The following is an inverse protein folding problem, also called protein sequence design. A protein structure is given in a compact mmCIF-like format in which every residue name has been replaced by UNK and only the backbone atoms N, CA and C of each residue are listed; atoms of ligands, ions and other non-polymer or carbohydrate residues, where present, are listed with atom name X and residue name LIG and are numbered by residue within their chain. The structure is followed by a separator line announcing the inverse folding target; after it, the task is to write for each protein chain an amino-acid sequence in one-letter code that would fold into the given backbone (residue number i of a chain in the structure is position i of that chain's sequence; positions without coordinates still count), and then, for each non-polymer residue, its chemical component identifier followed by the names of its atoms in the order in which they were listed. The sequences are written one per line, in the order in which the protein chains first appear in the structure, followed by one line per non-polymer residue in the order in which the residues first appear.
data_IF_514423272323
#
_entry.id   IF_514423272323
#
_cell.length_a   1.000
_cell.length_b   1.000
_cell.length_c   1.000
_cell.angle_alpha   90.00
_cell.angle_beta   90.00
_cell.angle_gamma   90.00
#
_symmetry.space_group_name_H-M   'P 1'
#
loop_
_entity.id
_entity.type
_entity.pdbx_description
1 polymer ?
#
# COMPACT_ATOMS: atom_id res chain seq x y z
N UNK A 1 20.10 -24.49 -36.82
CA UNK A 1 19.43 -25.26 -36.05
C UNK A 1 19.27 -24.90 -34.81
N UNK A 2 17.58 -25.08 -34.46
CA UNK A 2 17.25 -25.49 -33.27
C UNK A 2 17.42 -24.49 -32.01
N UNK A 3 16.51 -23.42 -31.61
CA UNK A 3 15.59 -23.55 -30.93
C UNK A 3 15.58 -23.50 -29.31
N UNK A 4 14.94 -22.29 -29.12
CA UNK A 4 14.29 -22.18 -27.54
C UNK A 4 14.79 -23.09 -26.46
N UNK A 5 14.38 -22.80 -25.18
CA UNK A 5 13.56 -23.12 -23.97
C UNK A 5 13.02 -22.08 -22.99
N UNK A 6 12.45 -21.44 -23.41
CA UNK A 6 11.28 -21.00 -22.24
C UNK A 6 10.52 -22.25 -21.43
N UNK A 7 10.52 -22.63 -19.98
CA UNK A 7 10.04 -23.31 -19.49
C UNK A 7 9.59 -22.52 -18.11
N UNK A 8 8.11 -22.20 -17.89
CA UNK A 8 6.68 -22.27 -18.29
C UNK A 8 7.03 -23.88 -16.97
N UNK A 9 6.56 -23.46 -15.54
CA UNK A 9 6.76 -24.47 -14.55
C UNK A 9 4.75 -24.95 -14.71
N UNK A 10 4.26 -26.34 -15.10
CA UNK A 10 3.39 -26.06 -15.25
C UNK A 10 2.95 -26.87 -13.96
N UNK A 11 1.44 -26.43 -14.15
CA UNK A 11 0.59 -26.46 -13.36
C UNK A 11 0.72 -28.44 -13.40
N UNK A 12 0.20 -29.09 -12.46
CA UNK A 12 0.03 -30.10 -11.96
C UNK A 12 -1.49 -30.83 -12.08
N UNK A 13 -1.59 -30.94 -13.02
CA UNK A 13 -3.04 -31.64 -13.47
C UNK A 13 -2.88 -33.04 -13.03
N UNK A 14 -3.78 -32.99 -12.16
CA UNK A 14 -4.21 -34.75 -11.20
C UNK A 14 -5.20 -35.03 -12.27
N UNK A 15 -5.40 -35.85 -13.76
CA UNK A 15 -6.40 -36.41 -14.14
C UNK A 15 -6.53 -37.56 -13.38
N UNK A 16 -7.91 -37.89 -12.86
CA UNK A 16 -8.77 -38.84 -13.09
C UNK A 16 -10.32 -38.44 -13.71
N UNK A 17 -10.21 -38.58 -14.90
CA UNK A 17 -11.35 -39.15 -15.67
C UNK A 17 -11.76 -40.81 -16.06
N UNK A 18 -12.66 -41.34 -15.62
CA UNK A 18 -13.40 -42.47 -15.95
C UNK A 18 -15.01 -42.63 -15.33
N UNK A 19 -15.94 -42.11 -16.55
CA UNK A 19 -17.43 -41.61 -15.90
C UNK A 19 -17.71 -40.71 -17.22
N UNK A 20 -18.54 -41.42 -18.16
CA UNK A 20 -19.24 -41.07 -18.50
C UNK A 20 -20.94 -40.68 -18.20
N UNK A 21 -21.29 -39.39 -19.07
CA UNK A 21 -22.26 -39.08 -19.04
C UNK A 21 -22.65 -37.60 -19.08
N UNK A 22 -23.02 -37.00 -20.60
CA UNK A 22 -24.02 -35.63 -20.96
C UNK A 22 -24.60 -35.00 -20.03
N UNK A 23 -24.67 -34.10 -20.14
CA UNK A 23 -25.74 -32.94 -19.23
C UNK A 23 -24.95 -31.79 -19.49
N UNK A 24 -25.60 -30.23 -20.10
CA UNK A 24 -25.48 -29.23 -19.94
C UNK A 24 -25.61 -28.67 -18.57
N UNK A 25 -24.11 -27.61 -17.97
CA UNK A 25 -24.66 -27.14 -16.85
C UNK A 25 -23.45 -25.87 -16.57
N UNK A 26 -23.54 -25.42 -17.01
CA UNK A 26 -22.52 -23.64 -16.63
C UNK A 26 -20.94 -24.56 -15.56
N UNK A 27 -19.98 -23.95 -16.57
CA UNK A 27 -18.74 -23.56 -15.35
C UNK A 27 -19.12 -22.46 -14.64
N UNK A 28 -19.18 -22.97 -13.33
CA UNK A 28 -19.03 -22.14 -12.48
C UNK A 28 -17.57 -21.22 -12.32
N UNK A 29 -17.32 -20.43 -12.38
CA UNK A 29 -15.98 -20.16 -12.39
C UNK A 29 -15.76 -19.71 -11.15
N UNK A 30 -15.01 -20.73 -10.73
CA UNK A 30 -14.66 -21.15 -9.25
C UNK A 30 -14.20 -19.00 -8.63
N UNK A 31 -15.52 -18.99 -7.82
CA UNK A 31 -15.08 -17.75 -6.55
C UNK A 31 -13.37 -17.68 -6.41
N UNK A 32 -12.75 -16.81 -6.85
CA UNK A 32 -11.54 -16.66 -6.02
C UNK A 32 -11.90 -16.30 -4.57
N UNK A 33 -11.76 -17.46 -3.68
CA UNK A 33 -11.71 -17.29 -2.09
C UNK A 33 -11.09 -15.77 -1.90
N UNK A 34 -12.41 -14.64 -1.62
CA UNK A 34 -11.69 -13.61 -0.96
C UNK A 34 -10.48 -13.91 0.68
N UNK A 35 -9.77 -13.69 0.76
CA UNK A 35 -8.65 -13.99 1.55
C UNK A 35 -9.15 -14.33 2.68
N UNK A 36 -9.15 -14.93 3.94
CA UNK A 36 -9.82 -14.55 5.38
C UNK A 36 -9.26 -13.77 6.10
N UNK A 37 -10.03 -12.63 6.45
CA UNK A 37 -9.73 -11.40 6.70
C UNK A 37 -8.87 -11.98 8.61
N UNK A 38 -7.36 -11.80 8.41
CA UNK A 38 -7.15 -12.18 9.85
C UNK A 38 -6.73 -10.70 10.87
N UNK A 39 -7.78 -9.78 10.81
CA UNK A 39 -7.27 -8.63 11.87
C UNK A 39 -8.45 -8.61 12.64
N UNK A 40 -9.57 -9.52 13.07
CA UNK A 40 -10.12 -9.69 13.75
C UNK A 40 -9.47 -9.63 15.14
N UNK A 41 -10.11 -8.68 15.72
CA UNK A 41 -8.96 -8.17 17.36
C UNK A 41 -7.20 -8.03 17.35
N UNK A 42 -6.90 -7.69 16.23
CA UNK A 42 -5.58 -7.19 15.99
C UNK A 42 -5.77 -5.80 16.44
N UNK A 43 -4.52 -5.46 16.83
CA UNK A 43 -4.34 -3.38 17.59
C UNK A 43 -4.40 -3.06 16.36
N UNK A 44 -4.65 -2.84 15.34
CA UNK A 44 -4.58 -2.23 14.32
C UNK A 44 -5.80 -2.04 13.40
N UNK A 45 -6.75 -3.07 13.79
CA UNK A 45 -7.82 -3.33 13.45
C UNK A 45 -8.99 -1.92 13.45
N UNK A 46 -8.94 -1.42 14.52
CA UNK A 46 -9.60 0.14 15.08
C UNK A 46 -9.18 1.18 14.29
N UNK A 47 -8.23 0.70 13.45
CA UNK A 47 -7.81 2.07 12.86
C UNK A 47 -7.90 2.10 10.85
N UNK A 48 -8.11 0.93 10.81
CA UNK A 48 -8.22 0.39 9.37
C UNK A 48 -9.06 1.43 8.45
N UNK A 49 -9.43 1.34 7.61
CA UNK A 49 -10.38 1.58 6.34
C UNK A 49 -11.60 0.98 6.10
N UNK A 50 -12.38 1.01 5.95
CA UNK A 50 -13.56 0.24 5.37
C UNK A 50 -13.62 -0.74 4.37
N UNK A 51 -14.30 -1.83 5.02
CA UNK A 51 -14.17 -2.88 3.95
C UNK A 51 -15.52 -2.31 2.65
N UNK A 52 -14.94 -1.46 1.99
CA UNK A 52 -16.17 -0.62 1.10
C UNK A 52 -15.64 -0.32 -0.05
N UNK A 53 -16.08 0.01 -1.13
CA UNK A 53 -15.84 0.79 -2.23
C UNK A 53 -15.14 1.89 -1.45
N UNK A 54 -14.14 2.33 -1.92
CA UNK A 54 -13.55 3.65 -1.60
C UNK A 54 -13.42 4.38 -2.87
N UNK A 55 -13.87 5.75 -3.43
CA UNK A 55 -13.75 6.40 -4.24
C UNK A 55 -13.57 5.83 -5.71
N UNK A 56 -14.46 4.83 -5.43
CA UNK A 56 -14.54 3.88 -6.79
C UNK A 56 -13.42 2.71 -7.55
N UNK A 57 -12.78 2.72 -6.18
CA UNK A 57 -12.14 1.00 -5.54
C UNK A 57 -12.52 0.32 -4.65
N UNK A 58 -13.28 -1.03 -5.71
CA UNK A 58 -14.20 -1.81 -4.35
C UNK A 58 -12.74 -2.84 -3.57
N UNK A 59 -13.42 -2.90 -2.33
CA UNK A 59 -12.67 -3.69 -1.32
C UNK A 59 -12.10 -4.96 -1.59
N UNK A 60 -10.97 -5.61 -1.53
CA UNK A 60 -10.43 -7.07 -2.48
C UNK A 60 -10.24 -7.54 -0.61
N UNK A 61 -9.29 -7.25 -0.40
CA UNK A 61 -8.80 -8.26 0.80
C UNK A 61 -8.04 -7.13 1.55
N UNK A 62 -8.10 -7.92 3.27
CA UNK A 62 -7.92 -7.31 4.30
C UNK A 62 -6.73 -8.40 4.89
N UNK A 63 -5.51 -8.23 5.36
CA UNK A 63 -4.83 -8.72 5.62
C UNK A 63 -3.99 -8.28 7.23
N UNK A 64 -3.94 -8.95 8.53
CA UNK A 64 -3.01 -8.17 9.59
C UNK A 64 -1.86 -9.65 10.07
N UNK A 65 -0.44 -9.16 9.79
CA UNK A 65 0.26 -9.65 10.17
C UNK A 65 0.69 -9.57 11.70
N UNK A 66 2.04 -9.67 12.15
CA UNK A 66 2.30 -9.48 13.12
C UNK A 66 2.49 -7.84 13.98
N UNK A 67 3.15 -7.01 12.93
CA UNK A 67 2.75 -5.25 13.55
C UNK A 67 2.46 -5.10 12.71
N UNK A 68 1.79 -5.38 11.41
CA UNK A 68 1.35 -4.48 10.42
C UNK A 68 -0.25 -4.88 9.45
N UNK A 69 -0.72 -3.78 8.84
CA UNK A 69 -2.20 -4.79 8.30
C UNK A 69 -1.86 -4.07 6.87
N UNK A 70 -2.58 -4.68 5.96
CA UNK A 70 -2.44 -4.52 4.44
C UNK A 70 -3.54 -4.50 3.91
N UNK A 71 -4.14 -3.70 3.60
CA UNK A 71 -5.42 -4.05 2.73
C UNK A 71 -5.56 -3.05 1.07
N UNK A 72 -6.42 -4.35 0.47
CA UNK A 72 -6.24 -4.09 -0.78
C UNK A 72 -7.26 -3.55 -1.37
N UNK A 73 -7.42 -2.53 -2.45
CA UNK A 73 -8.88 -2.15 -2.90
C UNK A 73 -8.39 -2.40 -4.89
N UNK A 74 -9.71 -2.81 -5.39
CA UNK A 74 -9.27 -2.70 -7.11
C UNK A 74 -10.35 -3.77 -7.72
N UNK A 75 -10.24 -4.09 -8.97
CA UNK A 75 -10.80 -5.02 -9.43
C UNK A 75 -10.18 -6.76 -9.03
N UNK A 76 -10.73 -7.54 -9.61
CA UNK A 76 -10.11 -8.84 -9.20
C UNK A 76 -8.85 -9.27 -10.62
N UNK A 77 -9.00 -8.28 -11.51
CA UNK A 77 -8.29 -7.90 -12.92
C UNK A 77 -6.69 -7.61 -13.08
N UNK A 78 -6.70 -6.88 -11.74
CA UNK A 78 -5.68 -5.72 -11.11
C UNK A 78 -5.53 -4.86 -11.30
N UNK A 79 -6.72 -4.03 -12.20
CA UNK A 79 -7.04 -2.64 -12.49
C UNK A 79 -7.57 -1.80 -10.99
N UNK A 80 -7.41 -0.58 -11.14
CA UNK A 80 -8.07 -0.29 -10.64
C UNK A 80 -7.35 -0.58 -8.72
N UNK A 81 -5.82 -1.18 -9.27
CA UNK A 81 -5.07 -1.34 -7.44
C UNK A 81 -4.48 0.03 -6.70
N UNK A 82 -4.72 -0.21 -4.95
CA UNK A 82 -4.77 0.77 -4.33
C UNK A 82 -4.79 -0.20 -2.99
N UNK A 83 -3.49 0.08 -2.34
CA UNK A 83 -2.56 -0.99 -1.41
C UNK A 83 -2.39 0.18 -0.37
N UNK A 84 -3.25 -0.20 1.20
CA UNK A 84 -2.87 0.72 2.10
C UNK A 84 -1.91 -0.06 3.28
N UNK A 85 -1.28 0.46 3.87
CA UNK A 85 -0.09 -0.49 4.48
C UNK A 85 -0.24 -0.01 5.87
N UNK A 86 -0.28 0.21 6.94
CA UNK A 86 -0.14 0.47 8.19
C UNK A 86 0.95 -0.77 9.24
N UNK A 87 1.87 0.07 9.62
CA UNK A 87 2.97 -0.50 10.56
C UNK A 87 3.39 0.01 11.84
N UNK A 88 2.83 -1.21 12.52
CA UNK A 88 3.34 -0.22 14.24
C UNK A 88 4.83 -0.42 14.25
N UNK A 89 5.55 0.85 14.26
CA UNK A 89 7.35 -0.01 15.02
C UNK A 89 7.34 0.18 16.01
N UNK A 90 6.26 0.33 17.38
CA UNK A 90 6.60 0.23 18.50
C UNK A 90 6.36 -0.82 19.41
N UNK A 91 5.39 -1.94 18.57
CA UNK A 91 5.46 -3.12 18.89
C UNK A 91 6.63 -4.13 19.22
N UNK A 92 6.66 -4.84 20.43
CA UNK A 92 8.15 -5.62 20.71
C UNK A 92 8.15 -6.72 19.85
N UNK A 93 9.65 -7.35 20.30
CA UNK A 93 9.86 -8.33 18.61
C UNK A 93 9.17 -9.56 19.39
N UNK A 94 8.47 -10.26 18.31
CA UNK A 94 7.62 -11.46 18.16
C UNK A 94 8.22 -12.19 19.18
N UNK A 95 7.48 -13.42 20.39
CA UNK A 95 7.94 -14.43 21.09
C UNK A 95 8.68 -15.44 20.51
N UNK A 96 8.66 -15.43 19.49
CA UNK A 96 9.93 -16.39 19.19
C UNK A 96 10.78 -16.10 18.82
N UNK A 97 11.52 -15.03 18.32
CA UNK A 97 12.57 -14.56 17.92
C UNK A 97 13.25 -13.77 19.87
N UNK A 98 12.75 -14.70 20.85
CA UNK A 98 13.22 -14.25 22.40
C UNK A 98 14.83 -14.07 22.98
N UNK A 99 15.48 -14.85 21.46
CA UNK A 99 16.82 -14.36 21.99
C UNK A 99 17.36 -12.85 21.80
N UNK A 100 18.07 -12.06 22.58
CA UNK A 100 18.50 -11.19 22.84
C UNK A 100 18.67 -10.00 21.16
N UNK A 101 19.70 -10.96 20.49
CA UNK A 101 20.18 -10.40 19.26
C UNK A 101 19.10 -10.18 18.41
N UNK A 102 18.18 -11.02 18.10
CA UNK A 102 17.01 -11.02 16.90
C UNK A 102 15.75 -9.64 17.53
N UNK A 103 15.72 -9.64 18.83
CA UNK A 103 15.51 -8.67 19.67
C UNK A 103 15.60 -7.43 19.34
N UNK A 104 16.91 -7.09 19.56
CA UNK A 104 17.56 -6.15 18.82
C UNK A 104 17.60 -5.80 17.80
N UNK A 105 17.87 -6.82 16.88
CA UNK A 105 18.17 -6.57 15.29
C UNK A 105 16.08 -6.06 14.65
N UNK A 106 15.44 -6.48 15.32
CA UNK A 106 14.06 -6.44 15.17
C UNK A 106 13.75 -4.77 15.71
N UNK A 107 14.26 -4.39 16.80
CA UNK A 107 14.14 -3.02 17.21
C UNK A 107 14.64 -2.48 16.62
N UNK A 108 15.50 -2.19 16.12
CA UNK A 108 16.39 -1.78 14.85
C UNK A 108 16.13 -1.14 13.71
N UNK A 109 15.55 -2.40 12.93
CA UNK A 109 14.51 -2.24 12.05
C UNK A 109 13.21 -1.69 11.74
N UNK A 110 12.45 -1.73 13.60
CA UNK A 110 11.46 -0.75 13.56
C UNK A 110 12.04 0.85 13.44
N UNK A 111 13.02 1.02 14.33
CA UNK A 111 13.33 2.61 14.46
C UNK A 111 14.03 3.42 12.80
N UNK A 112 14.55 2.43 12.06
CA UNK A 112 14.95 2.52 11.08
C UNK A 112 13.90 2.71 10.12
N UNK A 113 12.91 2.06 10.31
CA UNK A 113 11.94 2.43 9.39
C UNK A 113 11.12 3.73 9.76
N UNK A 114 10.83 4.15 11.17
CA UNK A 114 10.61 5.26 11.14
C UNK A 114 11.18 6.46 11.26
N UNK A 115 12.57 6.34 11.22
CA UNK A 115 13.87 7.38 11.22
C UNK A 115 13.82 7.86 9.49
N UNK A 116 13.55 6.55 8.81
CA UNK A 116 13.47 6.79 7.19
C UNK A 116 12.27 7.53 7.06
N UNK A 117 11.18 7.37 7.25
CA UNK A 117 10.21 7.72 7.29
C UNK A 117 9.90 9.41 7.26
N UNK A 118 10.60 9.42 8.61
CA UNK A 118 10.23 10.79 8.69
C UNK A 118 11.38 11.64 8.01
N UNK A 119 12.41 11.11 8.11
CA UNK A 119 13.55 11.61 6.81
C UNK A 119 13.17 11.97 5.83
N UNK A 120 12.32 10.66 4.95
CA UNK A 120 11.29 11.11 3.32
C UNK A 120 10.65 12.04 3.27
N UNK A 121 9.84 12.29 4.91
CA UNK A 121 8.67 13.38 4.59
C UNK A 121 9.80 14.84 4.97
N UNK A 122 10.45 15.01 5.54
CA UNK A 122 11.40 16.19 5.31
C UNK A 122 12.29 16.36 4.32
N UNK A 123 12.77 15.87 3.23
CA UNK A 123 13.46 15.85 1.86
C UNK A 123 12.20 15.74 1.18
N UNK A 124 11.09 15.34 0.85
CA UNK A 124 10.33 15.67 0.24
C UNK A 124 9.59 17.12 0.53
N UNK A 125 9.71 17.52 1.76
CA UNK A 125 9.46 19.13 2.18
C UNK A 125 10.29 19.86 1.06
N UNK A 126 11.14 20.04 1.59
CA UNK A 126 12.58 20.57 1.42
C UNK A 126 12.86 20.00 -0.42
N UNK A 127 12.60 19.29 -0.92
CA UNK A 127 12.71 19.06 -2.48
C UNK A 127 11.38 20.01 -2.90
N UNK A 128 10.32 20.05 -2.61
CA UNK A 128 9.06 21.36 -2.91
C UNK A 128 10.02 22.37 -2.77
N UNK A 129 9.94 22.86 -1.41
CA UNK A 129 10.43 23.93 -1.08
C UNK A 129 11.26 25.03 -1.97
N UNK A 130 13.00 24.16 -2.25
CA UNK A 130 13.75 23.92 -3.23
C UNK A 130 13.64 24.68 -4.76
N UNK A 131 12.84 23.70 -4.99
CA UNK A 131 12.35 23.78 -6.63
C UNK A 131 11.19 25.00 -6.76
N UNK A 132 10.12 25.51 -6.08
CA UNK A 132 9.68 26.62 -6.29
C UNK A 132 10.19 27.35 -6.03
N UNK A 133 11.32 27.85 -4.85
CA UNK A 133 12.31 29.11 -4.80
C UNK A 133 13.12 29.03 -5.69
N UNK A 134 14.00 28.18 -6.76
CA UNK A 134 14.90 28.01 -7.53
C UNK A 134 14.44 28.01 -8.86
N UNK A 135 12.83 28.06 -9.23
CA UNK A 135 11.99 28.32 -10.31
C UNK A 135 11.90 26.48 -11.22
N UNK A 136 12.67 25.52 -10.64
CA UNK A 136 12.98 24.55 -11.23
C UNK A 136 11.96 23.33 -11.30
N UNK A 137 11.18 23.77 -10.51
CA UNK A 137 9.60 22.99 -10.94
C UNK A 137 9.24 22.37 -12.72
N UNK A 138 9.22 22.52 -13.23
CA UNK A 138 9.62 22.41 -15.05
C UNK A 138 10.33 20.98 -15.21
N UNK A 139 11.20 20.24 -14.30
CA UNK A 139 12.40 19.23 -13.99
C UNK A 139 11.82 18.28 -13.25
N UNK A 140 10.62 18.75 -13.13
CA UNK A 140 9.56 17.10 -12.28
C UNK A 140 8.17 17.38 -13.53
N UNK A 141 7.62 18.24 -13.98
CA UNK A 141 6.79 17.79 -15.18
C UNK A 141 5.82 19.34 -14.77
N UNK A 142 6.27 20.21 -13.83
CA UNK A 142 5.36 21.95 -13.31
C UNK A 142 5.48 21.52 -11.88
N UNK A 143 4.93 22.22 -11.00
CA UNK A 143 4.32 22.35 -9.58
C UNK A 143 3.55 21.77 -9.45
N UNK A 144 2.62 21.26 -9.95
CA UNK A 144 1.70 19.74 -9.57
C UNK A 144 2.50 18.70 -9.88
N UNK A 145 3.71 18.69 -10.25
CA UNK A 145 3.90 17.36 -9.76
C UNK A 145 5.06 17.24 -8.68
N UNK A 146 5.29 18.00 -8.52
CA UNK A 146 6.58 18.64 -6.82
C UNK A 146 5.57 17.59 -5.96
N UNK A 147 6.32 16.89 -4.55
CA UNK A 147 5.79 16.52 -3.89
C UNK A 147 4.73 17.02 -2.90
N UNK A 148 3.97 16.51 -2.51
CA UNK A 148 2.79 17.80 -1.40
C UNK A 148 3.39 16.94 0.01
N UNK A 149 3.14 18.32 0.46
CA UNK A 149 2.93 17.48 2.58
C UNK A 149 1.90 18.42 2.83
N UNK A 150 1.24 17.09 3.18
CA UNK A 150 0.15 17.73 3.96
C UNK A 150 -0.17 17.05 5.15
N UNK A 151 -1.43 17.45 6.27
CA UNK A 151 -1.05 17.28 7.74
C UNK A 151 -2.47 16.53 7.92
N UNK A 152 -2.22 14.88 8.62
CA UNK A 152 -3.78 14.65 9.18
C UNK A 152 -4.45 15.34 10.12
N UNK A 153 -5.54 15.23 10.66
CA UNK A 153 -6.88 15.84 11.58
C UNK A 153 -5.71 16.19 12.59
N UNK A 154 -5.00 15.05 13.25
CA UNK A 154 -4.09 14.81 14.14
C UNK A 154 -2.95 15.83 14.08
N UNK A 155 -2.51 16.23 12.95
CA UNK A 155 -1.59 17.28 12.60
C UNK A 155 -0.29 16.15 12.31
N UNK A 156 -0.11 14.92 12.09
CA UNK A 156 0.59 14.34 12.03
C UNK A 156 0.71 14.53 10.17
N UNK A 157 2.28 14.43 10.12
CA UNK A 157 2.53 15.06 8.43
C UNK A 157 2.26 13.49 7.63
N UNK A 158 1.94 13.69 6.02
CA UNK A 158 2.08 13.00 5.33
C UNK A 158 2.73 13.69 3.82
N UNK A 159 3.26 12.84 2.95
CA UNK A 159 3.94 13.32 1.73
C UNK A 159 3.29 12.16 0.67
N UNK A 160 3.22 13.39 -0.29
CA UNK A 160 2.16 12.85 -1.70
C UNK A 160 3.37 12.99 -2.54
N UNK A 161 3.77 11.71 -3.69
CA UNK A 161 4.47 11.74 -4.26
C UNK A 161 3.70 11.18 -5.72
N UNK A 162 4.19 11.72 -6.77
CA UNK A 162 3.75 10.83 -7.87
C UNK A 162 4.73 10.92 -8.73
N UNK A 163 5.25 9.69 -9.83
CA UNK A 163 6.09 9.55 -10.88
C UNK A 163 6.53 10.87 -11.47
N UNK A 164 7.43 11.91 -12.10
CA UNK A 164 7.38 12.51 -12.80
C UNK A 164 6.87 12.65 -14.02
N UNK A 165 6.46 13.96 -14.73
CA UNK A 165 5.77 13.46 -16.17
C UNK A 165 6.38 13.17 -16.78
N UNK A 166 5.90 11.58 -17.67
CA UNK A 166 6.34 10.69 -18.60
C UNK A 166 6.89 9.23 -18.01
N UNK A 167 7.39 9.43 -16.25
CA UNK A 167 7.70 8.31 -15.90
C UNK A 167 6.70 7.31 -15.81
N UNK A 168 7.06 5.81 -15.52
CA UNK A 168 6.57 4.58 -15.13
C UNK A 168 7.10 4.86 -13.45
N UNK A 169 5.72 4.22 -12.59
CA UNK A 169 5.94 3.85 -11.48
C UNK A 169 4.48 4.45 -10.24
N UNK A 170 4.93 3.75 -9.44
CA UNK A 170 3.61 4.16 -8.43
C UNK A 170 3.30 5.59 -8.35
N UNK A 171 2.38 6.20 -7.70
CA UNK A 171 2.14 7.09 -6.94
C UNK A 171 2.37 6.62 -5.41
N UNK A 172 2.68 7.31 -4.64
CA UNK A 172 2.66 6.68 -3.04
C UNK A 172 2.10 8.29 -2.06
N UNK A 173 1.55 7.67 -0.86
CA UNK A 173 1.60 8.62 -0.10
C UNK A 173 2.31 7.90 1.24
N UNK A 174 2.79 8.35 2.20
CA UNK A 174 3.72 8.22 3.10
C UNK A 174 3.44 9.07 4.49
N UNK A 175 3.15 8.68 5.39
CA UNK A 175 2.65 8.96 6.56
C UNK A 175 3.49 8.79 8.00
N UNK A 176 3.62 9.37 9.01
CA UNK A 176 4.28 9.08 10.17
C UNK A 176 3.43 9.59 11.22
N UNK A 177 2.29 8.68 12.02
CA UNK A 177 1.42 8.64 12.65
C UNK A 177 1.51 8.86 13.87
N UNK A 178 1.86 9.45 14.78
CA UNK A 178 1.65 9.29 16.40
C UNK A 178 3.28 9.35 16.35
N UNK A 179 4.23 9.82 15.38
CA UNK A 179 5.50 8.95 16.02
C UNK A 179 5.93 7.81 16.14
N UNK A 180 4.98 6.92 15.59
CA UNK A 180 4.67 5.35 15.68
C UNK A 180 4.45 4.67 14.78
N UNK A 181 3.63 5.21 13.95
CA UNK A 181 2.96 3.99 13.21
C UNK A 181 3.18 4.87 11.93
N UNK A 182 3.71 3.90 10.66
CA UNK A 182 4.20 4.48 9.11
C UNK A 182 3.16 3.77 8.48
N UNK A 183 2.23 4.61 7.60
CA UNK A 183 1.41 4.46 6.71
C UNK A 183 1.71 5.18 5.59
N UNK A 184 1.47 3.82 4.68
CA UNK A 184 2.31 3.84 3.15
C UNK A 184 0.25 3.52 2.49
N UNK A 185 0.02 4.43 1.52
CA UNK A 185 -0.60 4.09 0.25
C UNK A 185 0.05 4.16 -0.88
N UNK A 186 -0.47 3.13 -1.78
CA UNK A 186 0.73 3.26 -2.93
C UNK A 186 -0.79 3.02 -4.18
N UNK A 187 -0.64 3.70 -5.62
CA UNK A 187 -1.35 3.05 -6.49
C UNK A 187 -0.85 3.25 -7.41
N UNK A 188 -0.71 2.31 -8.48
CA UNK A 188 -0.11 2.88 -9.52
C UNK A 188 -0.95 3.39 -10.77
N UNK A 189 -2.08 3.45 -10.28
CA UNK A 189 -3.90 4.36 -11.00
C UNK A 189 -2.75 5.39 -11.43
N UNK A 190 -3.44 6.15 -12.53
CA UNK A 190 -2.97 7.56 -12.68
C UNK A 190 -4.46 8.47 -13.13
N UNK A 191 -5.37 8.67 -11.81
CA UNK A 191 -6.37 9.30 -12.13
C UNK A 191 -6.04 10.92 -12.77
N UNK A 192 -6.50 11.43 -13.43
CA UNK A 192 -6.53 12.99 -13.65
C UNK A 192 -5.07 13.75 -14.02
N UNK A 193 -4.26 12.39 -15.12
CA UNK A 193 -3.01 13.07 -15.51
C UNK A 193 -1.81 11.98 -14.63
N UNK A 194 -2.50 11.81 -13.31
CA UNK A 194 -1.29 11.36 -12.09
C UNK A 194 -0.06 11.95 -12.25
N UNK A 195 -0.87 13.77 -11.89
CA UNK A 195 0.06 14.56 -11.07
C UNK A 195 0.19 14.18 -9.89
N UNK A 196 1.05 14.78 -8.45
CA UNK A 196 0.77 14.96 -7.05
C UNK A 196 -0.54 15.39 -6.85
N UNK A 197 -1.03 16.52 -7.29
CA UNK A 197 -2.22 17.52 -6.71
C UNK A 197 -3.35 16.09 -7.05
N UNK A 198 -3.04 15.37 -8.05
CA UNK A 198 -4.52 14.66 -8.50
C UNK A 198 -4.73 13.16 -7.63
N UNK A 199 -2.74 12.91 -7.30
CA UNK A 199 -3.06 11.59 -6.30
C UNK A 199 -3.17 12.43 -5.02
N UNK A 200 -2.99 13.47 -4.28
CA UNK A 200 -3.40 13.97 -3.04
C UNK A 200 -4.54 14.14 -3.02
N UNK A 201 -5.51 14.53 -3.79
CA UNK A 201 -7.28 14.21 -3.71
C UNK A 201 -7.78 13.09 -3.44
N UNK A 202 -7.10 11.95 -4.12
CA UNK A 202 -7.53 10.34 -4.29
C UNK A 202 -6.87 9.99 -2.46
N UNK A 203 -5.66 10.05 -2.04
CA UNK A 203 -4.99 9.57 -0.73
C UNK A 203 -5.63 9.98 -0.08
N UNK A 204 -5.35 11.56 0.28
CA UNK A 204 -5.49 12.20 1.70
C UNK A 204 -6.99 11.62 2.21
N UNK A 205 -8.48 12.23 1.53
CA UNK A 205 -9.54 11.78 1.74
C UNK A 205 -9.59 10.45 2.28
N UNK A 206 -8.93 9.26 1.90
CA UNK A 206 -8.35 7.82 1.99
C UNK A 206 -8.64 7.97 3.60
N UNK A 207 -7.12 8.35 3.73
CA UNK A 207 -6.44 9.14 5.44
C UNK A 207 -7.62 9.13 6.54
N UNK A 208 -8.14 10.39 5.80
CA UNK A 208 -9.47 10.98 6.45
C UNK A 208 -10.72 9.96 6.50
N UNK A 209 -11.06 8.79 6.13
CA UNK A 209 -11.64 7.60 6.41
C UNK A 209 -11.13 6.62 7.43
N UNK A 210 -10.01 6.71 7.12
CA UNK A 210 -9.55 5.33 8.63
C UNK A 210 -9.77 6.77 10.03
N UNK A 211 -9.59 5.49 11.01
CA UNK A 211 -9.72 5.87 12.28
C UNK A 211 -8.26 5.89 12.95
N UNK A 212 -7.66 6.60 12.96
CA UNK A 212 -6.13 6.44 13.55
C UNK A 212 -6.17 7.48 14.62
N UNK A 213 -7.13 8.51 15.08
CA UNK A 213 -7.12 8.34 16.19
C UNK A 213 -7.34 7.40 17.32
N UNK A 214 -7.86 6.37 17.28
CA UNK A 214 -8.27 5.28 17.86
C UNK A 214 -7.04 4.50 18.05
N UNK A 215 -5.48 4.59 16.97
CA UNK A 215 -4.85 4.00 17.64
C UNK A 215 -4.04 4.25 18.66
N UNK A 216 -3.37 3.29 19.78
CA UNK A 216 -3.33 3.98 21.14
C UNK A 216 -1.68 4.92 21.02
#
# INVERSE_FOLDING_TARGET
MKRSLILLSALMIGATLHGCGGGDDKAKAAKAAVPADSCTGHPLEVALPPQKTLYGYPFISRKCGYNDATLVYGNADGSLHLEVSLVDTGMPAPAQDANRAQAIAYRDAQNKLRDMTHSSLTLLNKTRETALQNGTADKFGGEDYLPVIDTTRMGDPLGVVAPAKGDTGDATLTGLIKGRYVLTITSPDKPNGGNTQAMRQLFVPIVEQMKLTALP
#
